data_IF_676693379313
#
_entry.id   IF_676693379313
#
_cell.length_a   1.000
_cell.length_b   1.000
_cell.length_c   1.000
_cell.angle_alpha   90.00
_cell.angle_beta   90.00
_cell.angle_gamma   90.00
#
_symmetry.space_group_name_H-M   'P 1'
#
loop_
_entity.id
_entity.type
_entity.pdbx_description
1 polymer ?
#
# COMPACT_ATOMS: atom_id res chain seq x y z
N UNK A 1 -29.17 -51.21 62.42
CA UNK A 1 -29.90 -51.56 61.68
C UNK A 1 -30.03 -50.51 60.29
N UNK A 2 -29.30 -51.12 58.89
CA UNK A 2 -29.90 -51.75 58.02
C UNK A 2 -30.61 -50.89 56.85
N UNK A 3 -29.35 -50.61 55.90
CA UNK A 3 -29.59 -51.00 54.40
C UNK A 3 -30.81 -50.31 53.92
N UNK A 4 -30.55 -49.26 52.66
CA UNK A 4 -29.88 -49.81 51.35
C UNK A 4 -31.06 -49.17 50.41
N UNK A 5 -29.64 -48.98 49.21
CA UNK A 5 -30.50 -48.54 47.57
C UNK A 5 -31.97 -48.25 47.49
N UNK A 6 -32.10 -47.38 45.86
CA UNK A 6 -31.57 -47.61 44.89
C UNK A 6 -31.72 -46.17 44.09
N UNK A 7 -30.64 -45.59 43.17
CA UNK A 7 -31.42 -45.13 41.82
C UNK A 7 -32.67 -44.52 41.01
N UNK A 8 -32.56 -43.65 40.57
CA UNK A 8 -32.48 -43.41 38.80
C UNK A 8 -32.59 -41.57 38.51
N UNK A 9 -31.18 -41.62 37.78
CA UNK A 9 -31.28 -40.69 36.89
C UNK A 9 -32.06 -41.12 35.42
N UNK A 10 -31.58 -40.17 34.62
CA UNK A 10 -31.54 -39.00 34.29
C UNK A 10 -32.53 -37.80 33.57
N UNK A 11 -32.16 -36.70 32.88
CA UNK A 11 -32.19 -35.55 31.85
C UNK A 11 -31.43 -34.75 32.44
N UNK A 12 -30.53 -34.09 31.57
CA UNK A 12 -29.60 -32.62 31.03
C UNK A 12 -30.61 -31.52 30.79
N UNK A 13 -30.69 -29.86 31.40
CA UNK A 13 -30.44 -29.06 30.27
C UNK A 13 -29.15 -27.89 30.60
N UNK A 14 -28.53 -27.88 29.57
CA UNK A 14 -27.76 -27.29 29.82
C UNK A 14 -27.86 -25.54 29.34
N UNK A 15 -27.62 -24.55 30.18
CA UNK A 15 -27.14 -23.38 29.47
C UNK A 15 -26.65 -22.49 30.09
N UNK A 16 -25.30 -22.54 30.13
CA UNK A 16 -23.96 -21.29 29.63
C UNK A 16 -23.82 -20.76 31.17
N UNK A 17 -22.49 -20.69 31.88
CA UNK A 17 -22.02 -19.92 32.77
C UNK A 17 -20.78 -18.58 31.91
N UNK A 18 -21.63 -17.01 31.82
CA UNK A 18 -20.65 -16.47 31.26
C UNK A 18 -19.75 -16.17 32.81
N UNK A 19 -19.44 -16.67 33.78
CA UNK A 19 -18.01 -15.77 34.71
C UNK A 19 -17.17 -15.27 34.36
N UNK A 20 -16.61 -14.13 33.84
CA UNK A 20 -15.71 -13.09 33.28
C UNK A 20 -14.53 -13.43 34.44
N UNK A 21 -13.53 -15.05 34.48
CA UNK A 21 -12.14 -15.17 35.02
C UNK A 21 -11.33 -13.66 34.72
N UNK A 22 -11.54 -13.37 35.88
CA UNK A 22 -10.56 -12.70 36.59
C UNK A 22 -9.16 -13.08 36.79
N UNK A 23 -8.37 -13.29 35.41
CA UNK A 23 -6.87 -13.74 35.64
C UNK A 23 -6.46 -12.90 36.90
N UNK A 24 -5.93 -13.62 37.66
CA UNK A 24 -4.95 -12.13 38.45
C UNK A 24 -3.66 -12.25 37.54
N UNK A 25 -3.63 -10.64 37.41
CA UNK A 25 -2.56 -10.39 36.57
C UNK A 25 -1.14 -11.08 36.71
N UNK A 26 -1.15 -12.14 36.19
CA UNK A 26 0.29 -12.50 36.01
C UNK A 26 1.58 -11.57 36.89
N UNK A 27 2.54 -11.78 37.69
CA UNK A 27 3.52 -10.95 38.15
C UNK A 27 3.95 -10.92 36.04
N UNK A 28 3.72 -9.81 35.90
CA UNK A 28 4.29 -9.56 34.37
C UNK A 28 5.48 -9.42 34.21
N UNK A 29 6.46 -10.73 33.53
CA UNK A 29 7.87 -10.42 33.42
C UNK A 29 8.02 -9.36 32.72
N UNK A 30 9.31 -8.28 33.64
CA UNK A 30 9.69 -7.34 32.89
C UNK A 30 10.30 -7.42 31.16
N UNK A 31 10.00 -6.99 30.25
CA UNK A 31 9.99 -7.43 28.82
C UNK A 31 11.84 -6.83 28.97
N UNK A 32 11.97 -7.55 28.32
CA UNK A 32 13.87 -7.47 27.69
C UNK A 32 13.78 -6.47 26.65
N UNK A 33 14.75 -5.49 27.42
CA UNK A 33 15.33 -4.17 26.33
C UNK A 33 16.37 -4.56 25.60
N UNK A 34 16.39 -4.75 24.23
CA UNK A 34 17.35 -4.72 23.51
C UNK A 34 18.01 -3.63 23.05
N UNK A 35 19.55 -3.45 23.35
CA UNK A 35 20.26 -2.46 22.77
C UNK A 35 21.67 -2.94 22.33
N UNK A 36 21.71 -2.27 21.41
CA UNK A 36 23.29 -2.59 20.34
C UNK A 36 24.23 -1.31 20.47
N UNK A 37 25.47 -1.56 20.33
CA UNK A 37 26.50 -0.88 20.43
C UNK A 37 27.45 -1.37 19.68
N UNK A 38 28.43 -0.68 19.40
CA UNK A 38 29.79 -0.55 18.67
C UNK A 38 30.92 0.56 19.03
N UNK A 39 32.10 -0.25 19.57
CA UNK A 39 33.34 0.02 19.55
C UNK A 39 34.62 -0.32 19.02
N UNK A 40 35.59 0.97 18.41
CA UNK A 40 36.71 0.47 18.09
C UNK A 40 37.64 1.28 18.65
N UNK A 41 38.79 0.35 19.27
CA UNK A 41 39.79 1.18 20.16
C UNK A 41 39.63 1.09 21.43
N UNK A 42 40.75 1.00 22.13
CA UNK A 42 40.40 0.68 23.58
C UNK A 42 39.63 1.85 24.43
N UNK A 43 39.91 2.97 24.14
CA UNK A 43 39.61 3.83 24.27
C UNK A 43 37.95 3.67 24.38
N UNK A 44 37.23 3.83 23.26
CA UNK A 44 36.19 3.46 23.27
C UNK A 44 35.30 2.05 23.55
N UNK A 45 36.20 1.13 24.03
CA UNK A 45 35.84 0.37 24.73
C UNK A 45 35.24 0.06 26.26
N UNK A 46 36.42 1.39 26.71
CA UNK A 46 36.12 1.33 27.97
C UNK A 46 34.87 2.31 28.13
N UNK A 47 34.63 3.47 27.43
CA UNK A 47 33.24 4.06 27.18
C UNK A 47 32.31 3.38 27.30
N UNK A 48 32.19 2.13 26.18
CA UNK A 48 31.42 1.26 26.22
C UNK A 48 30.78 0.78 27.43
N UNK A 49 31.77 0.14 28.43
CA UNK A 49 31.55 -0.25 29.89
C UNK A 49 30.88 1.03 30.40
N UNK A 50 31.01 2.46 30.35
CA UNK A 50 30.24 3.34 31.43
C UNK A 50 29.22 3.04 30.79
N UNK A 51 28.42 3.12 29.58
CA UNK A 51 27.40 2.90 28.45
C UNK A 51 26.90 2.06 29.55
N UNK A 52 27.16 0.89 29.30
CA UNK A 52 26.22 0.07 29.52
C UNK A 52 26.20 -0.13 31.46
N UNK A 53 27.23 0.67 31.79
CA UNK A 53 26.72 0.53 33.51
C UNK A 53 25.56 1.51 33.52
N UNK A 54 26.05 2.49 32.92
CA UNK A 54 24.89 3.82 32.73
C UNK A 54 23.81 3.66 32.54
N UNK A 55 23.52 2.58 31.78
CA UNK A 55 21.98 2.11 31.22
C UNK A 55 21.43 1.21 32.36
N UNK A 56 22.42 0.31 33.02
CA UNK A 56 21.78 -0.82 33.98
C UNK A 56 21.40 -0.29 35.46
N UNK A 57 22.37 0.71 35.68
CA UNK A 57 21.99 1.85 36.55
C UNK A 57 20.60 2.23 37.14
N UNK A 58 20.00 2.53 35.53
CA UNK A 58 18.80 3.54 35.02
C UNK A 58 17.79 2.70 35.08
N UNK A 59 17.50 1.16 35.10
CA UNK A 59 16.38 0.28 34.53
C UNK A 59 16.47 -0.94 35.18
N UNK A 60 15.27 -1.04 35.56
CA UNK A 60 14.94 -2.20 36.25
C UNK A 60 14.92 -3.74 35.25
N UNK A 61 14.12 -3.63 34.09
CA UNK A 61 14.29 -4.45 33.03
C UNK A 61 15.37 -5.43 32.77
N UNK A 62 15.16 -6.99 32.12
CA UNK A 62 16.27 -7.26 32.10
C UNK A 62 16.19 -6.43 30.76
N UNK A 63 18.20 -6.73 30.61
CA UNK A 63 18.65 -6.21 29.32
C UNK A 63 19.48 -7.42 28.78
N UNK A 64 19.38 -6.87 27.27
CA UNK A 64 20.09 -7.95 26.45
C UNK A 64 21.05 -6.59 25.46
N UNK A 65 22.28 -7.00 25.19
CA UNK A 65 23.30 -6.29 24.73
C UNK A 65 23.93 -6.98 23.75
N UNK A 66 23.78 -6.06 22.14
CA UNK A 66 24.16 -6.81 20.87
C UNK A 66 25.64 -5.99 20.63
N UNK A 67 26.89 -6.52 20.36
CA UNK A 67 28.16 -6.14 20.28
C UNK A 67 28.06 -6.71 18.83
N UNK A 68 28.95 -5.70 17.62
CA UNK A 68 29.56 -5.77 16.45
C UNK A 68 31.15 -6.78 16.42
N UNK A 69 31.26 -8.06 16.38
CA UNK A 69 32.09 -9.08 16.91
C UNK A 69 33.12 -8.65 15.85
N UNK A 70 33.51 -7.98 14.78
CA UNK A 70 34.74 -7.63 13.87
C UNK A 70 35.35 -6.16 14.41
N UNK A 71 34.31 -5.63 15.09
CA UNK A 71 35.62 -4.37 16.08
C UNK A 71 35.97 -4.17 17.19
N UNK A 72 36.01 -5.29 17.94
CA UNK A 72 36.19 -5.29 19.39
C UNK A 72 37.19 -6.03 19.10
N UNK A 73 37.95 -5.99 20.43
CA UNK A 73 39.37 -6.26 21.02
C UNK A 73 39.30 -7.50 21.30
N UNK A 74 40.28 -9.02 21.29
CA UNK A 74 40.19 -9.55 22.16
C UNK A 74 39.94 -9.47 24.01
N UNK A 75 40.61 -8.72 24.25
CA UNK A 75 40.14 -8.25 25.59
C UNK A 75 38.94 -7.72 25.95
N UNK A 76 38.09 -6.98 25.44
CA UNK A 76 37.20 -6.44 25.22
C UNK A 76 36.33 -8.09 25.22
N UNK A 77 36.12 -8.77 24.41
CA UNK A 77 35.65 -9.88 24.36
C UNK A 77 35.65 -10.78 25.72
N UNK A 78 36.96 -10.83 25.73
CA UNK A 78 36.50 -11.80 26.75
C UNK A 78 36.59 -11.40 28.76
N UNK A 79 36.12 -9.74 28.56
CA UNK A 79 35.48 -9.10 29.74
C UNK A 79 34.13 -9.03 29.58
N UNK A 80 33.55 -8.65 28.57
CA UNK A 80 32.14 -8.75 29.03
C UNK A 80 31.49 -9.98 29.82
N UNK A 81 31.75 -10.84 29.33
CA UNK A 81 31.26 -12.23 30.93
C UNK A 81 31.43 -11.70 31.73
N UNK A 82 32.49 -10.87 32.27
CA UNK A 82 32.66 -10.52 33.67
C UNK A 82 31.78 -9.27 34.20
N UNK A 83 31.21 -8.69 33.14
CA UNK A 83 30.54 -7.44 33.26
C UNK A 83 28.91 -8.04 33.15
N UNK A 84 28.86 -8.75 32.44
CA UNK A 84 27.56 -9.66 31.98
C UNK A 84 27.04 -10.05 33.47
N UNK A 85 27.61 -11.28 33.80
CA UNK A 85 27.92 -11.51 35.39
C UNK A 85 27.29 -10.23 36.82
N UNK A 86 28.50 -9.96 36.36
CA UNK A 86 28.67 -8.64 37.55
C UNK A 86 27.38 -7.91 37.46
N UNK A 87 26.49 -7.37 36.08
CA UNK A 87 25.74 -6.39 36.38
C UNK A 87 24.23 -6.81 35.79
N UNK A 88 24.16 -8.62 35.48
CA UNK A 88 22.92 -9.06 35.59
C UNK A 88 22.47 -8.88 34.11
N UNK A 89 22.92 -8.80 33.00
CA UNK A 89 22.57 -8.58 31.66
C UNK A 89 23.18 -9.89 30.65
N UNK A 90 22.47 -10.04 29.67
CA UNK A 90 21.85 -10.89 28.56
C UNK A 90 23.21 -10.29 27.59
N UNK A 91 23.98 -10.95 26.56
CA UNK A 91 24.77 -10.23 25.56
C UNK A 91 25.12 -11.52 24.50
N UNK A 92 25.38 -10.56 23.36
CA UNK A 92 25.78 -11.94 21.91
C UNK A 92 26.23 -11.05 21.02
N UNK A 93 27.73 -11.39 20.84
CA UNK A 93 28.57 -10.91 19.33
C UNK A 93 27.93 -11.28 18.20
N UNK A 94 27.69 -10.35 17.59
CA UNK A 94 26.92 -10.50 15.91
C UNK A 94 27.63 -9.99 15.09
N UNK A 95 27.65 -10.81 14.05
CA UNK A 95 28.57 -10.31 12.35
C UNK A 95 27.36 -10.79 11.49
N UNK A 96 28.00 -9.91 10.58
CA UNK A 96 27.29 -10.33 9.28
C UNK A 96 28.34 -9.93 8.32
N UNK A 97 28.38 -10.76 7.38
CA UNK A 97 29.76 -10.59 6.08
C UNK A 97 29.53 -9.36 5.23
N UNK A 98 30.18 -8.33 4.93
CA UNK A 98 29.95 -7.71 3.77
C UNK A 98 29.58 -8.40 2.70
N UNK A 99 28.26 -8.00 1.78
CA UNK A 99 28.15 -8.60 0.90
C UNK A 99 29.10 -8.44 -0.63
N UNK A 100 29.50 -9.40 -1.67
CA UNK A 100 30.28 -9.09 -2.69
C UNK A 100 29.80 -8.17 -3.54
N UNK A 101 28.78 -8.12 -3.77
CA UNK A 101 27.74 -7.06 -4.89
C UNK A 101 27.48 -5.62 -4.42
N UNK A 102 28.20 -5.34 -3.03
CA UNK A 102 27.95 -4.05 -2.19
C UNK A 102 29.04 -3.58 -1.99
N UNK A 103 29.24 -1.81 -2.62
CA UNK A 103 30.31 -1.35 -3.00
C UNK A 103 31.07 -1.13 -1.45
N UNK A 104 32.22 -2.06 -1.59
CA UNK A 104 33.08 -2.22 -0.63
C UNK A 104 33.52 -0.49 0.38
N UNK A 105 33.71 -0.96 1.38
CA UNK A 105 34.69 0.48 2.27
C UNK A 105 35.83 0.66 2.56
N UNK A 106 36.88 1.50 2.25
CA UNK A 106 38.33 0.80 2.46
C UNK A 106 38.56 1.14 3.32
N UNK A 107 38.24 2.11 4.05
CA UNK A 107 38.35 2.84 5.53
C UNK A 107 37.59 2.19 6.56
N UNK A 108 38.02 1.44 7.86
CA UNK A 108 37.62 0.93 8.78
C UNK A 108 36.56 1.71 9.47
N UNK A 109 36.46 3.02 9.79
CA UNK A 109 35.43 4.18 10.11
C UNK A 109 34.49 4.11 9.01
N UNK A 110 34.82 4.10 8.36
CA UNK A 110 33.14 4.16 6.98
C UNK A 110 32.49 2.72 7.40
N UNK A 111 33.30 1.85 7.66
CA UNK A 111 32.83 0.09 7.42
C UNK A 111 32.21 0.25 8.91
N UNK A 112 32.86 1.06 9.92
CA UNK A 112 31.89 0.67 10.84
C UNK A 112 30.42 1.52 11.50
N UNK A 113 30.11 2.54 10.58
CA UNK A 113 29.47 3.12 10.16
C UNK A 113 28.28 3.00 9.43
N UNK A 114 28.66 1.96 8.50
CA UNK A 114 27.64 1.07 7.51
C UNK A 114 27.38 0.55 8.13
N UNK A 115 28.14 -0.76 9.03
CA UNK A 115 27.78 -1.45 9.78
C UNK A 115 26.27 -1.49 10.90
N UNK A 116 26.29 0.06 11.46
CA UNK A 116 25.18 0.66 12.06
C UNK A 116 24.00 0.97 11.75
N UNK A 117 24.21 0.70 10.58
CA UNK A 117 22.53 1.32 9.64
C UNK A 117 22.37 0.17 8.48
N UNK A 118 23.20 -0.46 7.64
CA UNK A 118 22.93 -1.14 6.29
C UNK A 118 22.76 -2.58 7.02
N UNK A 119 22.98 -3.25 7.62
CA UNK A 119 22.46 -4.41 7.97
C UNK A 119 21.71 -4.80 9.41
N UNK A 120 20.57 -3.98 9.50
CA UNK A 120 19.76 -3.76 11.01
C UNK A 120 18.90 -4.85 10.73
N UNK A 121 18.07 -5.52 9.70
CA UNK A 121 17.36 -6.37 9.17
C UNK A 121 18.23 -7.97 9.40
N UNK A 122 19.15 -7.77 9.01
CA UNK A 122 19.82 -9.34 9.12
C UNK A 122 21.11 -9.70 10.14
N UNK A 123 21.38 -8.73 10.66
CA UNK A 123 22.22 -9.13 11.85
C UNK A 123 21.70 -9.36 12.55
N UNK A 124 20.48 -9.11 13.48
CA UNK A 124 19.91 -9.94 14.18
C UNK A 124 19.00 -10.99 14.01
N UNK A 125 18.71 -12.34 15.01
CA UNK A 125 17.86 -13.05 14.54
C UNK A 125 16.19 -12.77 15.19
N UNK A 126 15.29 -13.63 14.05
CA UNK A 126 14.19 -13.20 13.68
C UNK A 126 12.99 -12.65 15.37
N UNK A 127 13.52 -13.25 16.19
CA UNK A 127 12.87 -13.72 17.26
C UNK A 127 13.06 -12.17 17.89
N UNK A 128 14.19 -11.59 17.78
CA UNK A 128 14.65 -10.15 17.96
C UNK A 128 13.29 -9.18 17.50
N UNK A 129 12.10 -8.26 17.95
CA UNK A 129 11.53 -7.30 17.50
C UNK A 129 11.42 -6.36 17.42
N UNK A 130 12.70 -5.42 18.22
CA UNK A 130 13.26 -4.25 18.28
C UNK A 130 14.36 -3.91 18.85
N UNK A 131 14.98 -3.48 18.51
CA UNK A 131 16.60 -2.31 19.61
C UNK A 131 16.82 -1.31 18.91
N UNK A 132 17.70 -0.58 20.55
CA UNK A 132 17.76 0.54 20.25
C UNK A 132 19.54 0.74 20.28
N UNK A 133 20.06 1.74 19.48
CA UNK A 133 21.36 2.07 19.17
C UNK A 133 21.84 2.76 20.18
N UNK A 134 22.60 2.82 20.72
CA UNK A 134 23.25 3.64 21.96
C UNK A 134 25.00 3.80 21.86
N UNK A 135 25.26 5.33 21.24
CA UNK A 135 26.85 5.20 21.21
C UNK A 135 27.66 4.88 22.25
N UNK A 136 28.98 3.95 22.26
CA UNK A 136 29.58 3.65 23.11
C UNK A 136 30.36 4.66 23.98
N UNK A 137 30.25 6.14 23.61
CA UNK A 137 31.02 7.21 24.26
C UNK A 137 29.71 7.95 24.91
N UNK A 138 28.17 7.54 25.11
CA UNK A 138 27.40 8.02 25.92
C UNK A 138 26.75 7.67 27.12
N UNK A 139 26.43 8.41 28.00
CA UNK A 139 26.23 8.21 29.53
C UNK A 139 24.73 8.62 29.46
N UNK A 140 23.81 7.04 29.70
CA UNK A 140 22.13 7.47 30.06
C UNK A 140 22.05 7.94 31.53
N UNK A 141 20.66 9.17 31.72
CA UNK A 141 20.48 8.89 32.92
C UNK A 141 19.10 9.06 33.41
N UNK A 142 18.16 8.49 31.95
CA UNK A 142 16.83 8.14 31.99
C UNK A 142 16.75 6.44 31.77
N UNK A 143 15.60 6.30 32.00
CA UNK A 143 15.07 4.66 31.95
C UNK A 143 14.90 4.07 30.39
N UNK A 144 15.91 3.64 29.96
CA UNK A 144 15.66 3.32 28.12
C UNK A 144 14.95 2.29 28.26
N UNK A 145 13.83 2.39 29.13
CA UNK A 145 12.17 1.94 28.16
C UNK A 145 11.74 2.67 28.05
N UNK A 146 11.74 4.28 28.33
CA UNK A 146 11.11 5.47 27.89
C UNK A 146 11.11 5.43 25.57
N UNK A 147 12.68 4.87 25.49
CA UNK A 147 12.39 4.92 24.12
C UNK A 147 12.22 3.71 23.52
N UNK A 148 11.62 2.81 24.22
CA UNK A 148 11.36 1.24 24.05
C UNK A 148 9.64 1.25 24.01
N UNK A 149 8.97 2.19 24.59
CA UNK A 149 7.82 2.27 24.34
C UNK A 149 6.98 3.50 23.83
N UNK A 150 8.14 4.00 23.15
CA UNK A 150 7.87 5.38 22.24
C UNK A 150 7.64 4.97 20.64
N UNK A 151 6.35 5.51 20.73
CA UNK A 151 5.22 5.20 19.48
C UNK A 151 6.19 5.80 18.30
N UNK A 152 6.09 4.69 17.51
CA UNK A 152 6.81 4.72 16.28
C UNK A 152 5.62 5.55 15.13
N UNK A 153 4.66 5.25 15.55
CA UNK A 153 3.80 5.92 14.67
C UNK A 153 3.73 5.17 13.40
N UNK A 154 3.62 4.20 13.10
CA UNK A 154 4.52 2.89 12.29
C UNK A 154 5.55 3.03 11.44
N UNK A 155 6.54 3.96 11.65
CA UNK A 155 7.38 4.41 10.88
C UNK A 155 8.94 2.98 11.49
N UNK A 156 9.64 2.61 10.79
CA UNK A 156 10.72 1.49 10.77
C UNK A 156 11.53 1.90 11.66
N UNK A 157 12.06 3.05 12.27
CA UNK A 157 12.83 3.44 13.43
C UNK A 157 12.67 5.11 13.58
N UNK A 158 13.21 5.85 14.33
CA UNK A 158 13.69 6.46 14.79
C UNK A 158 14.81 7.46 15.29
N UNK A 159 15.06 8.56 14.99
CA UNK A 159 16.32 9.50 15.39
C UNK A 159 15.96 10.99 16.10
N UNK A 160 17.09 11.10 16.96
CA UNK A 160 17.19 12.21 17.58
C UNK A 160 17.54 13.36 16.44
N UNK A 161 16.52 14.59 16.49
CA UNK A 161 17.22 15.80 15.75
C UNK A 161 18.57 16.63 16.37
N UNK A 162 19.39 17.19 15.28
CA UNK A 162 20.13 18.01 15.88
C UNK A 162 19.95 19.46 16.07
N UNK A 163 20.08 19.67 17.86
CA UNK A 163 19.78 20.82 19.02
C UNK A 163 20.05 22.22 18.33
N UNK A 164 19.14 22.78 18.50
CA UNK A 164 19.24 23.90 18.20
C UNK A 164 19.15 25.37 18.70
N UNK A 165 19.51 24.88 20.07
CA UNK A 165 18.67 25.61 21.43
C UNK A 165 20.66 26.96 21.60
N UNK A 166 21.44 26.77 20.90
CA UNK A 166 22.88 27.49 21.49
C UNK A 166 22.89 28.42 20.30
N UNK A 167 23.07 29.99 20.04
CA UNK A 167 22.77 30.75 19.22
C UNK A 167 24.28 30.77 18.83
N UNK A 168 25.63 30.86 19.18
CA UNK A 168 26.66 30.95 19.06
C UNK A 168 27.38 29.72 18.32
N UNK A 169 26.78 28.78 18.05
CA UNK A 169 27.06 27.66 17.19
C UNK A 169 26.32 27.78 15.74
N UNK A 170 25.62 28.62 15.44
CA UNK A 170 24.96 28.62 13.91
C UNK A 170 25.90 28.69 12.79
N UNK A 171 26.70 28.86 12.92
CA UNK A 171 27.89 29.28 11.75
C UNK A 171 28.49 28.19 11.60
N UNK A 172 28.46 27.15 12.46
CA UNK A 172 28.49 25.45 12.45
C UNK A 172 27.55 24.53 11.70
N UNK A 173 26.05 25.29 11.53
CA UNK A 173 25.50 24.45 11.62
C UNK A 173 25.22 24.25 9.52
N UNK A 174 25.56 23.28 9.28
CA UNK A 174 25.79 23.14 7.59
C UNK A 174 24.70 22.37 7.02
N UNK A 175 23.65 21.92 8.04
CA UNK A 175 22.10 21.32 7.61
C UNK A 175 21.38 22.31 7.33
N UNK A 176 21.58 23.59 7.43
CA UNK A 176 20.62 25.00 7.46
C UNK A 176 20.89 25.59 6.21
N UNK A 177 21.99 25.16 5.58
CA UNK A 177 22.36 25.83 4.10
C UNK A 177 22.74 24.72 3.32
N UNK A 178 23.40 26.01 1.82
CA UNK A 178 23.37 24.95 0.58
C UNK A 178 22.71 23.83 0.58
N UNK A 179 23.29 22.38 -0.09
CA UNK A 179 22.76 21.47 -0.28
C UNK A 179 21.61 20.63 1.00
N UNK A 180 22.05 20.66 1.69
CA UNK A 180 21.44 19.89 2.93
C UNK A 180 20.09 20.33 3.59
N UNK A 181 19.77 22.05 3.45
CA UNK A 181 18.82 23.09 3.20
C UNK A 181 17.49 22.51 2.24
N UNK A 182 17.84 22.32 1.21
CA UNK A 182 17.21 22.58 0.13
C UNK A 182 16.88 20.67 -0.32
N UNK A 183 18.16 19.76 -0.14
CA UNK A 183 17.25 18.68 0.09
C UNK A 183 16.44 17.92 1.40
N UNK A 184 16.87 18.31 2.60
CA UNK A 184 15.61 17.98 3.72
C UNK A 184 14.37 18.94 3.10
N UNK A 185 14.04 20.63 2.57
CA UNK A 185 13.25 20.69 2.91
C UNK A 185 12.74 21.19 4.46
N UNK A 186 11.79 20.95 5.10
CA UNK A 186 10.83 20.79 6.15
C UNK A 186 11.57 19.98 7.41
N UNK A 187 12.43 19.02 6.76
CA UNK A 187 12.73 17.89 7.48
C UNK A 187 13.93 18.18 8.94
N UNK A 188 14.00 18.05 9.66
CA UNK A 188 15.14 17.93 10.36
C UNK A 188 16.56 17.26 10.22
N UNK A 189 17.35 17.42 10.49
CA UNK A 189 18.63 16.60 10.63
C UNK A 189 18.88 15.75 11.40
N UNK A 190 19.33 14.66 11.44
CA UNK A 190 19.09 13.32 12.30
C UNK A 190 20.17 13.18 13.15
N UNK A 191 20.63 12.88 14.07
CA UNK A 191 21.46 12.72 14.96
C UNK A 191 21.47 10.45 14.85
N UNK A 192 23.08 10.43 14.10
CA UNK A 192 22.82 8.78 14.24
C UNK A 192 23.73 8.08 15.68
N UNK A 193 23.47 8.96 16.63
CA UNK A 193 24.49 8.39 18.25
C UNK A 193 23.33 7.58 18.89
N UNK A 194 21.98 8.29 18.42
CA UNK A 194 20.64 7.32 19.50
C UNK A 194 19.40 7.14 18.36
N UNK A 195 19.20 6.07 18.51
CA UNK A 195 18.22 5.64 17.61
C UNK A 195 17.31 4.48 17.78
N UNK A 196 16.44 4.42 18.05
CA UNK A 196 15.49 3.11 18.04
C UNK A 196 14.76 2.30 16.55
N UNK A 197 15.21 1.10 16.46
CA UNK A 197 14.82 0.50 15.28
C UNK A 197 13.60 -0.61 16.27
N UNK A 198 12.42 -0.55 15.39
CA UNK A 198 11.68 -1.45 14.71
C UNK A 198 11.59 -2.08 13.98
N UNK A 199 12.41 -3.88 14.25
CA UNK A 199 13.03 -4.57 13.61
C UNK A 199 11.91 -5.64 12.56
N UNK A 200 10.50 -5.67 13.28
CA UNK A 200 9.25 -6.03 12.70
C UNK A 200 9.15 -5.29 11.32
N UNK A 201 8.66 -4.30 11.80
CA UNK A 201 8.64 -3.16 10.43
C UNK A 201 9.47 -2.68 9.83
N UNK A 202 10.71 -2.71 9.94
CA UNK A 202 12.19 -2.76 9.31
C UNK A 202 12.23 -3.79 8.16
N UNK A 203 12.29 -4.99 8.71
CA UNK A 203 12.22 -6.35 8.08
C UNK A 203 10.68 -6.42 6.69
N UNK A 204 9.52 -6.09 7.58
CA UNK A 204 8.29 -5.74 6.96
C UNK A 204 8.35 -4.80 5.52
N UNK A 205 8.61 -4.12 5.48
CA UNK A 205 8.78 -2.89 4.96
C UNK A 205 10.09 -3.16 3.67
N UNK A 206 10.77 -3.82 3.97
CA UNK A 206 12.25 -4.13 3.05
C UNK A 206 13.06 -2.39 3.00
N UNK A 207 12.99 -2.24 4.10
CA UNK A 207 14.00 -0.76 4.25
C UNK A 207 15.81 -1.02 4.12
N UNK A 208 15.93 -1.93 4.60
CA UNK A 208 17.11 -2.01 4.63
C UNK A 208 17.53 -2.67 3.39
N UNK A 209 16.94 -3.14 2.08
CA UNK A 209 16.82 -3.43 1.23
C UNK A 209 17.27 -1.97 0.04
N UNK A 210 16.86 -0.98 0.26
CA UNK A 210 16.58 0.74 0.12
C UNK A 210 17.61 1.32 0.53
N UNK A 211 18.19 1.47 1.74
CA UNK A 211 19.29 1.76 2.26
C UNK A 211 20.56 1.43 1.87
N UNK A 212 20.59 0.25 1.28
CA UNK A 212 21.78 -0.76 0.74
C UNK A 212 21.86 0.17 -0.51
N UNK A 213 20.68 0.21 -1.07
CA UNK A 213 20.52 0.28 -3.03
C UNK A 213 20.92 2.06 -3.07
N UNK A 214 20.36 2.73 -2.02
CA UNK A 214 20.72 4.17 -1.84
C UNK A 214 22.34 4.32 -1.67
N UNK A 215 23.11 3.24 -0.93
CA UNK A 215 24.18 3.48 -0.55
C UNK A 215 24.91 2.88 -1.57
N UNK A 216 24.61 1.96 -2.50
CA UNK A 216 25.14 1.33 -4.16
C UNK A 216 25.55 2.38 -5.17
N UNK A 217 24.60 3.50 -5.07
CA UNK A 217 24.32 4.66 -6.11
C UNK A 217 25.72 5.79 -5.50
N UNK A 218 25.33 5.85 -4.43
CA UNK A 218 25.94 7.52 -3.48
C UNK A 218 27.64 7.32 -3.11
N UNK A 219 27.40 5.73 -2.60
CA UNK A 219 29.06 5.20 -2.64
C UNK A 219 29.99 5.40 -3.98
N UNK A 220 29.67 5.63 -4.93
CA UNK A 220 30.45 5.81 -5.96
C UNK A 220 31.23 6.93 -6.10
N UNK A 221 30.75 7.73 -5.79
CA UNK A 221 31.53 9.17 -5.33
C UNK A 221 32.16 9.07 -4.14
N UNK A 222 33.34 9.07 -4.09
CA UNK A 222 34.49 9.07 -2.77
C UNK A 222 33.88 10.85 -1.98
N UNK A 223 34.15 11.64 -2.62
CA UNK A 223 33.13 12.94 -1.93
C UNK A 223 31.54 12.73 -1.24
N UNK A 224 31.05 11.63 -1.30
CA UNK A 224 29.78 11.53 -0.99
C UNK A 224 29.99 10.87 0.32
N UNK A 225 28.78 11.10 0.75
CA UNK A 225 28.36 10.67 2.12
C UNK A 225 29.47 10.49 3.15
N UNK A 226 29.49 11.87 3.48
CA UNK A 226 30.79 12.72 3.84
C UNK A 226 30.57 12.24 5.82
N UNK A 227 29.02 12.03 6.13
CA UNK A 227 29.41 10.98 7.60
C UNK A 227 28.00 9.51 7.26
N UNK A 228 28.64 8.93 6.71
CA UNK A 228 27.89 7.78 6.12
C UNK A 228 26.81 7.17 7.05
N UNK A 229 26.52 7.18 8.21
CA UNK A 229 25.42 6.52 9.14
C UNK A 229 24.43 7.54 9.32
N UNK A 230 25.22 9.32 9.47
CA UNK A 230 24.19 10.17 9.41
C UNK A 230 23.35 10.93 8.01
N UNK A 231 23.92 10.71 6.90
CA UNK A 231 23.88 11.08 5.64
C UNK A 231 22.56 10.21 5.04
N UNK A 232 23.07 8.96 5.30
CA UNK A 232 22.02 7.60 4.49
C UNK A 232 20.78 7.59 4.85
N UNK A 233 20.32 7.72 6.56
CA UNK A 233 18.50 7.91 6.89
C UNK A 233 18.15 9.13 6.48
N UNK A 234 18.59 10.27 6.60
CA UNK A 234 18.09 11.43 6.06
C UNK A 234 18.15 11.71 4.50
N UNK A 235 19.25 11.56 3.94
CA UNK A 235 18.88 11.10 2.23
C UNK A 235 17.82 10.25 1.86
N UNK A 236 17.62 8.69 2.28
CA UNK A 236 17.06 7.35 2.18
C UNK A 236 15.09 7.66 2.71
N UNK A 237 14.78 8.54 3.84
CA UNK A 237 13.76 8.86 4.52
C UNK A 237 13.42 9.84 2.96
N UNK A 238 14.02 10.97 2.32
CA UNK A 238 13.71 11.63 1.28
C UNK A 238 13.70 11.00 0.04
N UNK A 239 14.76 10.02 -0.19
CA UNK A 239 14.32 9.27 -1.53
C UNK A 239 13.38 8.25 -1.45
N UNK A 240 12.93 7.78 -0.10
CA UNK A 240 11.59 6.94 -0.37
C UNK A 240 10.42 7.69 -0.50
N UNK A 241 10.50 9.23 0.07
CA UNK A 241 9.28 9.73 -0.01
C UNK A 241 9.02 10.30 -1.12
N UNK A 242 10.05 10.87 -2.26
CA UNK A 242 10.54 10.83 -3.49
C UNK A 242 10.19 9.54 -4.43
N UNK A 243 10.48 8.32 -4.10
CA UNK A 243 10.03 7.33 -5.08
C UNK A 243 8.68 7.29 -4.60
N UNK A 244 8.01 7.43 -3.45
CA UNK A 244 6.50 6.93 -3.16
C UNK A 244 5.78 7.63 -3.64
N UNK A 245 6.04 9.47 -3.78
CA UNK A 245 5.46 10.40 -4.18
C UNK A 245 5.39 10.08 -6.18
N UNK A 246 6.22 9.28 -6.56
CA UNK A 246 6.40 8.93 -8.13
C UNK A 246 5.66 7.81 -8.63
N UNK A 247 5.52 7.04 -7.26
CA UNK A 247 4.85 6.10 -7.56
C UNK A 247 3.27 6.58 -7.72
N UNK A 248 3.05 6.96 -6.78
CA UNK A 248 1.53 7.68 -6.20
C UNK A 248 1.69 8.58 -7.52
N UNK A 249 2.41 8.94 -8.13
CA UNK A 249 1.72 10.64 -9.69
C UNK A 249 1.89 9.21 -10.73
N UNK A 250 2.57 8.12 -10.98
CA UNK A 250 2.15 7.24 -11.64
C UNK A 250 0.81 6.74 -12.17
N UNK A 251 0.57 6.62 -10.23
CA UNK A 251 -0.64 5.56 -10.33
C UNK A 251 -1.88 6.74 -10.58
N UNK A 252 -1.64 7.33 -10.47
CA UNK A 252 -2.46 9.06 -11.01
C UNK A 252 -3.12 8.84 -12.06
N UNK A 253 -1.69 9.25 -12.48
CA UNK A 253 -1.69 9.26 -14.15
C UNK A 253 -2.38 8.25 -14.92
N UNK A 254 -2.16 7.20 -14.55
CA UNK A 254 -2.30 5.53 -15.01
C UNK A 254 -4.09 5.40 -14.89
N UNK A 255 -4.08 6.13 -13.87
CA UNK A 255 -5.56 6.15 -13.28
C UNK A 255 -6.80 6.92 -14.48
N UNK A 256 -6.24 8.44 -14.80
CA UNK A 256 -6.34 9.30 -15.42
C UNK A 256 -6.63 8.89 -17.05
N UNK A 257 -5.91 8.07 -17.29
CA UNK A 257 -5.64 7.29 -18.28
C UNK A 257 -6.52 6.53 -18.84
N UNK A 258 -7.06 5.67 -17.96
CA UNK A 258 -8.00 4.68 -17.50
C UNK A 258 -9.65 5.11 -17.93
N UNK A 259 -9.28 6.59 -17.25
CA UNK A 259 -11.11 7.05 -16.98
C UNK A 259 -11.43 7.94 -18.38
N UNK A 260 -9.89 8.36 -18.95
CA UNK A 260 -9.85 8.85 -20.51
C UNK A 260 -10.36 8.08 -21.20
N UNK A 261 -9.97 7.26 -21.50
CA UNK A 261 -10.22 5.79 -22.37
C UNK A 261 -11.44 5.26 -22.30
N UNK A 262 -12.25 5.30 -20.93
CA UNK A 262 -12.95 4.43 -21.19
C UNK A 262 -14.63 5.88 -21.49
N UNK A 263 -14.55 6.95 -21.08
CA UNK A 263 -14.78 8.10 -21.35
C UNK A 263 -14.98 8.30 -23.45
N UNK A 264 -13.90 8.04 -23.80
CA UNK A 264 -13.63 7.78 -25.11
C UNK A 264 -14.38 7.06 -25.58
N UNK A 265 -14.39 5.73 -25.10
CA UNK A 265 -14.93 4.54 -25.28
C UNK A 265 -16.50 4.82 -25.49
N UNK A 266 -16.66 5.31 -24.10
CA UNK A 266 -18.52 5.32 -24.14
C UNK A 266 -18.85 6.08 -25.40
N UNK A 267 -17.95 7.90 -25.13
CA UNK A 267 -18.31 8.40 -26.67
C UNK A 267 -18.49 8.09 -27.73
N UNK A 268 -18.01 7.03 -28.34
CA UNK A 268 -17.71 6.41 -29.72
C UNK A 268 -19.00 5.26 -29.49
N UNK A 269 -18.91 4.54 -28.61
CA UNK A 269 -20.28 3.53 -28.14
C UNK A 269 -21.82 4.21 -28.58
N UNK A 270 -21.88 5.58 -27.85
CA UNK A 270 -22.36 6.14 -28.21
C UNK A 270 -23.19 6.72 -29.57
N UNK A 271 -22.08 7.43 -30.41
CA UNK A 271 -21.66 7.93 -31.86
C UNK A 271 -22.65 6.27 -32.55
N UNK A 272 -21.96 5.29 -32.56
CA UNK A 272 -22.02 4.05 -33.22
C UNK A 272 -23.92 4.16 -32.72
N UNK A 273 -24.41 3.84 -31.63
CA UNK A 273 -25.59 3.67 -31.38
C UNK A 273 -26.32 4.54 -32.34
N UNK A 274 -26.07 5.92 -32.30
CA UNK A 274 -27.02 7.36 -33.14
C UNK A 274 -27.10 6.91 -34.49
N UNK A 275 -25.50 6.57 -35.41
CA UNK A 275 -25.53 5.87 -36.85
C UNK A 275 -26.64 5.29 -36.93
N UNK A 276 -26.24 3.82 -36.11
CA UNK A 276 -27.42 2.65 -36.11
C UNK A 276 -28.46 2.94 -36.78
N UNK A 277 -29.00 3.84 -35.44
CA UNK A 277 -30.64 4.14 -35.30
C UNK A 277 -30.88 4.91 -36.19
N UNK A 278 -29.74 6.04 -36.59
CA UNK A 278 -30.52 7.05 -38.19
C UNK A 278 -30.56 5.94 -39.09
N UNK A 279 -29.58 5.56 -39.73
CA UNK A 279 -29.58 4.07 -40.40
C UNK A 279 -30.78 3.71 -40.72
N UNK A 280 -31.35 3.29 -39.88
CA UNK A 280 -32.57 2.27 -39.49
C UNK A 280 -33.79 3.04 -39.84
N UNK A 281 -33.96 4.74 -39.27
CA UNK A 281 -35.12 4.95 -39.43
C UNK A 281 -34.52 5.79 -41.27
N UNK A 282 -33.79 5.93 -41.96
CA UNK A 282 -33.90 6.06 -43.22
C UNK A 282 -34.53 4.89 -44.21
N UNK A 283 -33.60 3.72 -43.65
CA UNK A 283 -34.30 2.28 -44.54
C UNK A 283 -36.20 2.40 -44.20
N UNK A 284 -36.13 2.72 -42.83
CA UNK A 284 -37.78 2.30 -42.61
C UNK A 284 -38.64 3.48 -43.72
N UNK A 285 -38.11 4.69 -43.86
CA UNK A 285 -38.68 5.86 -44.39
C UNK A 285 -38.91 5.89 -45.75
N UNK A 286 -37.52 4.71 -46.55
CA UNK A 286 -37.56 4.42 -47.86
C UNK A 286 -38.79 3.68 -47.96
N UNK A 287 -38.77 2.62 -47.44
CA UNK A 287 -39.63 1.33 -47.54
C UNK A 287 -40.85 1.77 -47.32
N UNK A 288 -41.31 2.71 -46.53
CA UNK A 288 -42.51 3.19 -46.53
C UNK A 288 -43.15 4.14 -47.89
N UNK A 289 -42.40 4.94 -48.14
CA UNK A 289 -42.27 5.89 -49.84
C UNK A 289 -42.20 4.55 -50.83
N UNK A 290 -41.51 3.99 -50.53
CA UNK A 290 -41.65 2.76 -51.89
C UNK A 290 -42.55 2.19 -52.06
N UNK A 291 -43.12 1.80 -50.92
CA UNK A 291 -44.16 0.48 -50.92
C UNK A 291 -45.57 1.81 -51.38
N UNK A 292 -45.79 3.00 -50.65
CA UNK A 292 -46.55 4.21 -51.38
C UNK A 292 -46.58 4.29 -52.67
N UNK A 293 -45.58 4.43 -53.51
CA UNK A 293 -45.23 4.72 -54.67
C UNK A 293 -46.16 3.44 -56.09
N UNK A 294 -45.56 2.29 -55.28
CA UNK A 294 -46.13 0.92 -55.79
C UNK A 294 -47.41 0.88 -55.44
N UNK A 295 -48.21 1.13 -54.62
CA UNK A 295 -50.09 1.26 -54.29
C UNK A 295 -50.50 2.30 -55.29
N UNK A 296 -49.85 3.66 -55.05
CA UNK A 296 -50.32 4.29 -56.15
C UNK A 296 -50.21 3.96 -57.59
N UNK A 297 -49.26 3.88 -58.78
CA UNK A 297 -48.67 3.17 -59.70
C UNK A 297 -49.82 1.96 -59.88
N UNK A 298 -49.83 1.18 -58.74
CA UNK A 298 -51.20 -0.18 -59.44
C UNK A 298 -52.53 0.81 -59.58
N UNK A 299 -52.67 1.28 -58.57
CA UNK A 299 -54.13 2.37 -58.63
C UNK A 299 -54.33 2.89 -60.10
N UNK A 300 -53.57 3.10 -60.79
CA UNK A 300 -53.64 4.25 -61.88
C UNK A 300 -53.34 3.30 -62.59
N UNK A 301 -53.12 2.31 -63.45
CA UNK A 301 -53.27 1.64 -64.52
C UNK A 301 -54.66 0.46 -64.25
N UNK A 302 -55.88 0.96 -63.62
CA UNK A 302 -57.23 0.67 -63.91
C UNK A 302 -57.50 0.81 -65.22
N UNK A 303 -57.36 -0.07 -65.91
CA UNK A 303 -57.92 0.20 -67.12
C UNK A 303 -59.60 0.07 -67.97
N UNK A 304 -59.65 1.60 -68.34
CA UNK A 304 -61.15 1.94 -69.19
C UNK A 304 -61.01 1.37 -70.56
N UNK A 305 -62.29 0.70 -70.66
CA UNK A 305 -61.91 0.01 -71.91
C UNK A 305 -63.87 0.48 -72.10
N UNK A 306 -64.05 1.37 -73.17
CA UNK A 306 -65.12 2.05 -73.40
C UNK A 306 -65.24 1.48 -74.72
N UNK A 307 -66.40 0.61 -74.80
CA UNK A 307 -67.09 0.04 -76.23
C UNK A 307 -68.30 1.02 -76.30
N UNK A 308 -68.36 1.45 -77.18
CA UNK A 308 -70.03 2.55 -77.72
C UNK A 308 -70.98 1.79 -78.93
N UNK A 309 -71.50 1.17 -78.65
CA UNK A 309 -72.89 0.95 -79.92
C UNK A 309 -74.21 1.28 -79.30
N UNK A 310 -75.21 2.57 -80.21
CA UNK A 310 -76.18 2.23 -80.66
C UNK A 310 -76.54 3.24 -81.44
N UNK A 311 -77.34 3.60 -82.67
CA UNK A 311 -78.07 2.66 -82.84
C UNK A 311 -78.18 1.80 -84.21
N UNK A 312 -79.18 0.55 -84.06
CA UNK A 312 -79.12 -0.27 -85.43
C UNK A 312 -79.10 -1.55 -84.69
N UNK A 313 -79.99 -2.00 -84.05
CA UNK A 313 -80.09 -3.47 -84.02
C UNK A 313 -79.70 -4.23 -82.56
N UNK A 314 -80.72 -4.00 -81.55
CA UNK A 314 -80.30 -5.59 -80.55
C UNK A 314 -79.41 -5.46 -79.56
N UNK A 315 -79.23 -4.60 -78.55
CA UNK A 315 -78.79 -5.25 -76.97
C UNK A 315 -77.70 -5.58 -76.50
N UNK A 316 -77.08 -5.16 -75.25
CA UNK A 316 -76.67 -5.50 -74.04
C UNK A 316 -76.01 -4.70 -73.18
N UNK A 317 -76.43 -5.18 -71.70
CA UNK A 317 -75.65 -5.02 -70.66
C UNK A 317 -74.28 -4.48 -70.41
N UNK A 318 -74.07 -2.87 -69.61
CA UNK A 318 -72.98 -3.17 -68.90
C UNK A 318 -72.43 -3.04 -67.32
N UNK A 319 -72.57 -3.93 -66.79
CA UNK A 319 -72.43 -4.46 -65.29
C UNK A 319 -70.84 -3.38 -64.75
N UNK A 320 -71.52 -2.51 -63.70
CA UNK A 320 -70.61 -1.69 -62.89
C UNK A 320 -69.97 -3.15 -61.95
N UNK A 321 -68.53 -2.89 -61.70
CA UNK A 321 -67.57 -3.43 -60.96
C UNK A 321 -67.16 -2.18 -59.76
N UNK A 322 -67.71 -1.98 -58.48
CA UNK A 322 -67.15 -0.94 -57.64
C UNK A 322 -66.58 -1.77 -56.56
N UNK A 323 -64.89 -1.88 -56.76
CA UNK A 323 -64.43 -2.37 -55.65
C UNK A 323 -63.71 -1.15 -54.55
N UNK A 324 -64.24 -1.64 -52.87
CA UNK A 324 -63.76 -0.82 -52.10
C UNK A 324 -63.00 -1.60 -51.37
N UNK A 325 -61.88 -0.28 -50.35
CA UNK A 325 -61.58 -1.06 -49.10
C UNK A 325 -60.40 -1.43 -49.14
N UNK A 326 -58.85 -0.95 -48.46
CA UNK A 326 -58.06 -1.86 -47.71
C UNK A 326 -57.60 -0.49 -46.99
N UNK A 327 -57.84 -0.41 -45.34
CA UNK A 327 -57.71 0.52 -44.78
C UNK A 327 -56.33 -0.59 -44.26
N UNK A 328 -55.21 -0.26 -44.19
CA UNK A 328 -54.15 -1.35 -43.79
C UNK A 328 -53.84 -0.45 -42.38
N UNK A 329 -54.71 -1.11 -41.58
CA UNK A 329 -54.17 -0.73 -39.63
C UNK A 329 -52.74 -1.84 -39.69
N UNK A 330 -51.62 -0.57 -39.48
CA UNK A 330 -50.55 -1.44 -39.07
C UNK A 330 -50.13 -1.93 -37.90
N UNK A 331 -50.61 -2.68 -37.04
CA UNK A 331 -50.31 -2.72 -35.80
C UNK A 331 -48.76 -3.17 -35.43
N UNK A 332 -48.18 -3.01 -34.83
CA UNK A 332 -46.94 -2.93 -34.59
C UNK A 332 -46.72 -3.43 -33.31
N UNK A 333 -46.04 -4.20 -33.03
CA UNK A 333 -45.73 -5.13 -31.60
C UNK A 333 -44.03 -5.15 -31.37
N UNK A 334 -43.75 -4.32 -30.89
CA UNK A 334 -42.64 -4.37 -30.30
C UNK A 334 -42.28 -5.21 -28.96
N UNK A 335 -41.56 -6.59 -29.64
CA UNK A 335 -41.21 -6.99 -28.09
C UNK A 335 -39.87 -6.86 -27.92
N UNK A 336 -39.85 -6.41 -26.82
CA UNK A 336 -38.19 -5.78 -25.98
C UNK A 336 -38.07 -6.76 -25.14
N UNK A 337 -36.48 -7.66 -25.10
CA UNK A 337 -36.19 -8.75 -24.14
C UNK A 337 -35.96 -7.68 -22.87
N UNK A 338 -36.76 -7.82 -22.12
CA UNK A 338 -36.12 -7.50 -20.42
C UNK A 338 -35.56 -8.91 -19.80
N UNK A 339 -34.98 -8.70 -19.04
CA UNK A 339 -34.13 -10.03 -18.18
C UNK A 339 -34.65 -9.63 -16.73
N UNK A 340 -34.57 -10.82 -16.35
CA UNK A 340 -36.38 -11.25 -15.57
C UNK A 340 -37.67 -11.39 -16.18
N UNK A 341 -38.17 -12.26 -17.22
CA UNK A 341 -39.26 -13.27 -16.90
C UNK A 341 -40.41 -13.04 -17.02
N UNK A 342 -40.71 -11.59 -17.03
CA UNK A 342 -42.54 -11.20 -16.91
C UNK A 342 -42.18 -11.13 -18.39
N UNK A 343 -43.40 -10.84 -18.67
CA UNK A 343 -44.27 -10.31 -20.37
C UNK A 343 -45.10 -9.89 -20.33
N UNK A 344 -45.12 -7.97 -20.49
CA UNK A 344 -45.43 -7.05 -20.49
C UNK A 344 -45.90 -6.33 -21.40
N UNK A 345 -47.39 -6.66 -22.33
CA UNK A 345 -48.04 -6.29 -23.81
C UNK A 345 -48.61 -4.84 -23.56
N UNK A 346 -47.45 -4.17 -24.06
CA UNK A 346 -48.12 -2.29 -24.31
C UNK A 346 -48.90 -2.52 -25.57
N UNK A 347 -50.16 -2.25 -25.91
CA UNK A 347 -51.48 -1.94 -27.14
C UNK A 347 -51.02 -0.52 -26.82
N UNK A 348 -50.96 -0.12 -28.48
CA UNK A 348 -51.04 1.33 -28.77
C UNK A 348 -51.65 1.14 -29.44
N UNK A 349 -53.19 1.74 -29.29
CA UNK A 349 -53.92 2.18 -30.91
C UNK A 349 -53.80 3.51 -30.99
N UNK A 350 -54.13 3.89 -32.42
CA UNK A 350 -53.94 5.27 -32.99
C UNK A 350 -54.85 4.76 -34.02
N UNK A 351 -56.33 6.21 -34.01
CA UNK A 351 -56.87 6.22 -34.90
C UNK A 351 -56.04 6.78 -36.21
#
# INVERSE_FOLDING_TARGET
MGAGGASTEPAQTEEDSGKASLVPASTAELQTLHIFSVASGHLYEKLLGIMILSVRNQTKNPLHFWFIDNFLSPKFKAFVPLLAERYNFNFDFVTYKWPSWLNPQSEKQRLIWAYKVLFLDVLFPQDVPKVIFIDADQVVRADVRELWDLDLKGKPYAFVPMGDTNPETEGFRFWKQGYWKNHLGNMPYHISALYVVDLVEFRRTGIGESLRGVYNQLSRDPNSLSNLEQDKPVVAVVAVVAVVVVVVAVVVVAVAVVVVVVAVLAVVGVVVVVVVVAVAVVVVVVGVVVVGVVVVVVGVVGVVVVVGGDGGDSGVAVVVVVVVAVVVVAVIVVVAPTWSGQTLYLFVVVV
#
